data_IF_956322797377
#
_entry.id   IF_956322797377
#
_cell.length_a   1.000
_cell.length_b   1.000
_cell.length_c   1.000
_cell.angle_alpha   90.00
_cell.angle_beta   90.00
_cell.angle_gamma   90.00
#
_symmetry.space_group_name_H-M   'P 1'
#
loop_
_entity.id
_entity.type
_entity.pdbx_description
1 polymer ?
#
# COMPACT_ATOMS: atom_id res chain seq x y z
N UNK A 1 -22.62 -2.39 -17.50
CA UNK A 1 -22.55 -1.19 -18.22
C UNK A 1 -22.30 0.20 -17.58
N UNK A 2 -22.66 0.61 -16.78
CA UNK A 2 -22.75 1.85 -16.20
C UNK A 2 -21.22 1.94 -14.67
N UNK A 3 -21.05 0.82 -15.11
CA UNK A 3 -19.60 0.64 -14.17
C UNK A 3 -18.17 1.13 -15.32
N UNK A 4 -18.63 0.12 -16.24
CA UNK A 4 -17.53 0.54 -17.17
C UNK A 4 -17.50 1.67 -17.75
N UNK A 5 -18.53 2.69 -18.20
CA UNK A 5 -18.39 3.72 -18.33
C UNK A 5 -17.87 4.81 -17.27
N UNK A 6 -18.24 4.42 -16.13
CA UNK A 6 -18.08 5.72 -14.91
C UNK A 6 -15.91 5.30 -14.96
N UNK A 7 -15.97 4.09 -15.14
CA UNK A 7 -14.23 4.15 -14.70
C UNK A 7 -13.70 4.25 -16.09
N UNK A 8 -14.12 3.99 -16.94
CA UNK A 8 -13.65 5.37 -18.80
C UNK A 8 -13.59 6.74 -18.49
N UNK A 9 -14.77 7.09 -17.60
CA UNK A 9 -14.85 8.53 -17.12
C UNK A 9 -14.01 9.15 -16.29
N UNK A 10 -13.36 8.06 -15.33
CA UNK A 10 -12.92 8.02 -14.30
C UNK A 10 -11.23 8.72 -14.58
N UNK A 11 -10.93 7.60 -15.57
CA UNK A 11 -9.84 7.40 -16.00
C UNK A 11 -8.67 8.51 -17.71
N UNK A 12 -10.13 8.46 -18.59
CA UNK A 12 -9.96 9.02 -19.95
C UNK A 12 -10.32 10.38 -19.72
N UNK A 13 -11.49 10.62 -18.82
CA UNK A 13 -12.02 12.56 -19.49
C UNK A 13 -10.91 13.03 -18.49
N UNK A 14 -11.16 14.37 -18.84
CA UNK A 14 -9.98 15.57 -18.53
C UNK A 14 -10.97 15.86 -16.86
N UNK A 15 -12.32 15.55 -16.45
CA UNK A 15 -12.29 15.58 -15.62
C UNK A 15 -12.65 14.85 -14.09
N UNK A 16 -12.57 13.27 -14.89
CA UNK A 16 -11.78 12.51 -13.89
C UNK A 16 -10.70 12.30 -13.75
N UNK A 17 -9.63 13.15 -14.47
CA UNK A 17 -8.04 12.90 -14.19
C UNK A 17 -7.85 14.26 -12.89
N UNK A 18 -8.44 15.18 -13.91
CA UNK A 18 -8.37 16.54 -12.31
C UNK A 18 -8.87 16.26 -10.94
N UNK A 19 -10.35 15.50 -11.16
CA UNK A 19 -10.42 14.77 -9.95
C UNK A 19 -9.59 13.70 -9.11
N UNK A 20 -8.69 12.86 -9.58
CA UNK A 20 -8.00 12.01 -9.36
C UNK A 20 -6.55 12.82 -8.82
N UNK A 21 -6.27 13.26 -10.14
CA UNK A 21 -4.96 13.91 -9.67
C UNK A 21 -4.69 15.32 -8.68
N UNK A 22 -5.67 16.11 -8.52
CA UNK A 22 -5.70 17.53 -8.19
C UNK A 22 -6.73 17.74 -6.94
N UNK A 23 -7.63 17.36 -7.07
CA UNK A 23 -8.39 16.76 -5.10
C UNK A 23 -8.13 15.82 -4.83
N UNK A 24 -8.00 14.57 -5.06
CA UNK A 24 -7.64 13.22 -4.63
C UNK A 24 -6.19 13.37 -4.60
N UNK A 25 -5.17 14.08 -4.89
CA UNK A 25 -3.86 13.99 -4.48
C UNK A 25 -3.62 12.69 -5.22
N UNK A 26 -3.90 11.45 -5.88
CA UNK A 26 -3.56 10.11 -6.19
C UNK A 26 -2.14 10.52 -7.31
N UNK A 27 -1.40 9.65 -7.01
CA UNK A 27 -0.25 9.22 -7.94
C UNK A 27 -0.78 8.41 -9.11
N UNK A 28 -0.79 9.22 -10.09
CA UNK A 28 -1.62 8.22 -11.18
C UNK A 28 -0.75 6.95 -11.98
N UNK A 29 -1.52 5.73 -12.12
CA UNK A 29 -0.82 4.71 -12.74
C UNK A 29 -1.03 4.50 -14.11
N UNK A 30 -1.72 5.80 -14.50
CA UNK A 30 -1.98 5.64 -16.29
C UNK A 30 -1.10 6.23 -16.63
N UNK A 31 -0.56 5.75 -18.41
CA UNK A 31 0.55 6.81 -19.07
C UNK A 31 -0.33 8.03 -19.27
N UNK A 32 0.79 8.92 -19.60
CA UNK A 32 0.54 10.29 -19.70
C UNK A 32 -0.13 11.15 -18.91
N UNK A 33 -0.20 10.74 -17.48
CA UNK A 33 -0.91 11.67 -16.64
C UNK A 33 -0.29 12.55 -15.76
N UNK A 34 0.20 13.59 -15.69
CA UNK A 34 1.31 14.18 -14.66
C UNK A 34 0.51 13.70 -12.85
N UNK A 35 1.62 13.48 -12.29
CA UNK A 35 1.30 12.73 -10.77
C UNK A 35 1.02 14.82 -10.15
N UNK A 36 0.50 14.67 -9.00
CA UNK A 36 -0.19 15.53 -8.37
C UNK A 36 1.69 16.48 -8.11
N UNK A 37 1.66 17.87 -8.29
CA UNK A 37 2.58 18.89 -7.82
C UNK A 37 2.36 18.97 -6.12
N UNK A 38 2.92 18.30 -5.49
CA UNK A 38 2.66 18.24 -3.84
C UNK A 38 3.58 17.54 -3.19
N UNK A 39 4.64 18.02 -2.40
CA UNK A 39 5.60 18.00 -1.68
C UNK A 39 6.08 16.16 -1.62
N UNK A 40 4.76 15.65 -0.76
CA UNK A 40 4.75 14.37 -0.65
C UNK A 40 4.90 13.15 -1.65
N UNK A 41 4.21 13.51 -3.06
CA UNK A 41 3.98 12.82 -4.13
C UNK A 41 5.30 12.78 -4.86
N UNK A 42 6.14 14.08 -4.84
CA UNK A 42 7.44 14.43 -5.80
C UNK A 42 8.15 13.55 -4.64
N UNK A 43 8.55 13.43 -3.51
CA UNK A 43 9.53 12.43 -2.74
C UNK A 43 9.25 10.98 -2.92
N UNK A 44 7.81 10.71 -3.29
CA UNK A 44 7.78 9.61 -3.45
C UNK A 44 8.19 8.90 -4.68
N UNK A 45 7.44 9.68 -5.86
CA UNK A 45 7.69 9.37 -7.28
C UNK A 45 9.54 8.98 -7.43
N UNK A 46 10.09 10.34 -6.98
CA UNK A 46 11.66 10.03 -6.87
C UNK A 46 12.49 8.87 -6.14
N UNK A 47 12.01 8.32 -5.02
CA UNK A 47 11.86 7.43 -4.20
C UNK A 47 12.09 5.56 -5.36
N UNK A 48 10.66 6.27 -5.67
CA UNK A 48 9.94 4.66 -6.84
C UNK A 48 11.24 4.23 -8.04
N UNK A 49 11.48 5.97 -8.73
CA UNK A 49 12.48 5.94 -9.58
C UNK A 49 13.82 5.42 -9.44
N UNK A 50 14.16 6.00 -7.96
CA UNK A 50 15.50 5.14 -7.69
C UNK A 50 15.79 3.61 -7.18
N UNK A 51 14.57 3.06 -7.12
CA UNK A 51 13.95 1.66 -6.60
C UNK A 51 14.79 2.08 -5.30
N UNK A 52 14.24 2.99 -4.48
CA UNK A 52 14.90 3.04 -2.81
C UNK A 52 13.25 2.45 -2.38
N UNK A 53 11.99 1.57 -2.77
CA UNK A 53 10.85 1.41 -2.32
C UNK A 53 10.82 -0.23 -1.77
N UNK A 54 9.94 -0.55 -1.28
CA UNK A 54 9.58 -2.07 -0.76
C UNK A 54 8.30 -2.52 -1.93
N UNK A 55 8.22 -3.74 -2.07
CA UNK A 55 7.15 -4.10 -2.98
C UNK A 55 6.33 -4.20 -2.07
N UNK A 56 4.71 -4.29 -2.58
CA UNK A 56 3.60 -4.04 -1.65
C UNK A 56 3.17 -5.73 -1.81
N UNK A 57 4.08 -6.13 -0.38
CA UNK A 57 3.88 -7.78 -0.02
C UNK A 57 2.01 -8.63 0.22
N UNK A 58 1.31 -7.51 0.94
CA UNK A 58 0.33 -8.33 1.51
C UNK A 58 -0.42 -9.06 0.85
N UNK A 59 -0.58 -8.85 -0.34
CA UNK A 59 -1.27 -10.11 -1.44
C UNK A 59 -0.97 -11.22 -1.60
N UNK A 60 0.26 -11.71 -0.84
CA UNK A 60 0.72 -12.77 -0.64
C UNK A 60 0.72 -13.58 0.88
N UNK A 61 0.35 -12.98 2.12
CA UNK A 61 0.04 -13.08 3.08
C UNK A 61 -1.40 -13.68 3.24
N UNK A 62 -0.50 -14.99 4.05
CA UNK A 62 -1.99 -16.25 4.17
C UNK A 62 -3.17 -15.65 5.33
N UNK A 63 -4.18 -16.39 5.04
CA UNK A 63 -5.62 -15.24 5.54
C UNK A 63 -5.09 -15.11 7.35
N UNK A 64 -5.83 -13.89 7.80
CA UNK A 64 -5.66 -13.91 9.25
C UNK A 64 -4.20 -13.48 9.69
N UNK A 65 -3.62 -13.52 8.84
CA UNK A 65 -1.42 -13.54 9.30
C UNK A 65 -1.66 -12.30 10.19
N UNK A 66 -2.29 -10.99 9.01
CA UNK A 66 -2.57 -9.33 9.48
C UNK A 66 -2.45 -9.36 10.86
N UNK A 67 -4.12 -9.91 11.06
CA UNK A 67 -4.57 -9.50 12.88
C UNK A 67 -3.22 -10.44 13.45
N UNK A 68 -2.80 -11.11 13.59
CA UNK A 68 -1.91 -11.52 14.44
C UNK A 68 -0.67 -11.06 14.12
N UNK A 69 -0.25 -10.43 13.04
CA UNK A 69 0.92 -9.53 13.37
C UNK A 69 0.47 -8.40 13.77
N UNK A 70 -0.59 -7.38 13.69
CA UNK A 70 -1.00 -6.06 14.43
C UNK A 70 -1.16 -6.39 15.73
N UNK A 71 -1.60 -6.95 16.68
CA UNK A 71 -1.43 -7.48 17.58
C UNK A 71 0.11 -7.74 18.43
N UNK A 72 0.63 -8.28 17.13
CA UNK A 72 2.08 -8.98 18.23
C UNK A 72 3.07 -7.64 18.27
N UNK A 73 2.87 -6.44 17.17
CA UNK A 73 3.75 -5.30 16.76
C UNK A 73 3.08 -4.40 17.74
N UNK A 74 1.56 -4.59 18.13
CA UNK A 74 1.60 -3.70 19.48
C UNK A 74 2.47 -4.35 20.78
N UNK A 75 1.93 -5.36 21.35
CA UNK A 75 3.08 -5.85 22.39
C UNK A 75 3.95 -5.45 22.31
N UNK A 76 5.20 -5.18 20.95
CA UNK A 76 6.22 -5.08 21.14
C UNK A 76 6.27 -3.39 21.35
N UNK A 77 5.30 -2.79 20.73
CA UNK A 77 5.72 -1.25 20.87
C UNK A 77 5.50 -0.99 22.24
N UNK A 78 4.22 -1.63 22.98
CA UNK A 78 4.16 -1.68 24.80
C UNK A 78 5.23 -2.32 25.57
N UNK A 79 6.09 -2.92 25.36
CA UNK A 79 7.12 -3.39 25.89
C UNK A 79 6.64 -4.43 26.38
N UNK A 80 5.69 -5.15 26.03
CA UNK A 80 5.30 -6.64 26.72
C UNK A 80 5.99 -7.91 26.04
N UNK A 81 6.59 -7.30 24.67
CA UNK A 81 7.46 -8.08 24.36
C UNK A 81 8.62 -7.73 23.81
N UNK A 82 9.90 -8.75 23.51
CA UNK A 82 10.97 -8.04 22.80
C UNK A 82 11.05 -8.20 21.24
N UNK A 83 11.95 -7.56 20.50
CA UNK A 83 11.74 -7.66 18.79
C UNK A 83 11.95 -9.78 19.01
N UNK A 84 12.81 -9.71 19.33
CA UNK A 84 13.29 -11.45 19.54
C UNK A 84 11.97 -12.29 19.56
N UNK A 85 11.18 -11.99 20.50
CA UNK A 85 10.20 -12.69 20.83
C UNK A 85 9.20 -12.65 19.69
N UNK A 86 8.86 -11.29 19.21
CA UNK A 86 7.85 -10.77 17.67
C UNK A 86 8.22 -11.85 16.57
N UNK A 87 9.55 -11.36 16.41
CA UNK A 87 10.01 -11.80 15.27
C UNK A 87 10.15 -13.27 15.35
N UNK A 88 10.21 -14.38 15.97
CA UNK A 88 10.22 -16.20 16.54
C UNK A 88 8.20 -16.13 16.09
N UNK A 89 7.90 -15.40 17.06
CA UNK A 89 5.43 -15.62 16.61
C UNK A 89 5.76 -15.34 15.66
N UNK A 90 6.16 -14.34 14.30
CA UNK A 90 5.92 -14.17 13.48
C UNK A 90 6.18 -15.53 12.48
N UNK A 91 7.01 -16.26 12.42
CA UNK A 91 8.39 -17.32 11.82
C UNK A 91 6.99 -18.11 11.96
N UNK A 92 6.45 -18.31 13.42
CA UNK A 92 5.36 -19.38 13.94
C UNK A 92 4.23 -19.43 13.15
N UNK A 93 3.97 -18.74 13.54
CA UNK A 93 2.36 -18.13 13.02
C UNK A 93 2.25 -17.94 11.72
N UNK A 94 3.11 -17.73 10.54
CA UNK A 94 3.26 -17.69 9.24
C UNK A 94 3.29 -19.24 8.71
N UNK A 95 4.04 -20.11 9.49
CA UNK A 95 4.67 -21.36 8.99
C UNK A 95 3.29 -22.16 9.22
N UNK A 96 2.57 -21.34 10.35
CA UNK A 96 1.41 -22.75 10.70
C UNK A 96 -0.14 -21.95 9.34
N UNK A 97 0.07 -21.19 8.96
CA UNK A 97 -0.84 -20.62 8.28
C UNK A 97 -0.75 -20.84 6.95
N UNK A 98 0.68 -21.06 6.76
CA UNK A 98 1.08 -21.02 4.61
C UNK A 98 1.04 -22.75 4.35
N UNK A 99 0.56 -23.84 5.10
CA UNK A 99 -0.02 -25.38 5.61
C UNK A 99 -1.09 -25.54 5.81
#
# INVERSE_FOLDING_TARGET
>A
NEAKKWLEWLIASDSGREFIVNECKFIPTIKGINPPDVQLANETIDYMFKNLTYPWVQGYWPASWETHLGNLLQDYCGGARTRQQVIEEFNRTWLALVN
#
